data_IF_388826517671
#
_entry.id   IF_388826517671
#
_cell.length_a   1.000
_cell.length_b   1.000
_cell.length_c   1.000
_cell.angle_alpha   90.00
_cell.angle_beta   90.00
_cell.angle_gamma   90.00
#
_symmetry.space_group_name_H-M   'P 1'
#
loop_
_entity.id
_entity.type
_entity.pdbx_description
1 polymer ?
#
# COMPACT_ATOMS: atom_id res chain seq x y z
N UNK A 1 28.05 28.60 -5.81
CA UNK A 1 27.26 27.87 -5.53
C UNK A 1 26.16 27.38 -6.68
N UNK A 2 26.34 26.32 -7.12
CA UNK A 2 25.61 25.48 -7.81
C UNK A 2 23.67 25.44 -7.63
N UNK A 3 22.77 26.11 -7.31
CA UNK A 3 21.66 26.15 -7.19
C UNK A 3 21.09 24.53 -8.19
N UNK A 4 20.91 23.83 -7.27
CA UNK A 4 20.06 22.30 -7.58
C UNK A 4 18.93 21.67 -6.39
N UNK A 5 18.28 21.13 -6.18
CA UNK A 5 17.95 20.12 -5.79
C UNK A 5 18.16 18.95 -5.37
N UNK A 6 18.19 17.92 -3.99
CA UNK A 6 18.78 17.21 -3.80
C UNK A 6 18.52 15.59 -4.29
N UNK A 7 19.26 14.85 -4.93
CA UNK A 7 19.41 13.94 -6.01
C UNK A 7 17.75 12.93 -5.00
N UNK A 8 16.73 12.93 -5.69
CA UNK A 8 15.69 12.19 -5.64
C UNK A 8 14.83 12.67 -5.13
N UNK A 9 14.49 14.48 -5.06
CA UNK A 9 14.05 14.97 -4.70
C UNK A 9 13.55 15.87 -5.99
N UNK A 10 12.18 16.56 -6.39
CA UNK A 10 11.25 17.31 -7.17
C UNK A 10 10.51 17.99 -6.56
N UNK A 11 10.43 19.77 -6.82
CA UNK A 11 9.98 20.59 -6.89
C UNK A 11 8.54 20.26 -8.15
N UNK A 12 7.55 20.73 -7.08
CA UNK A 12 6.16 20.58 -8.10
C UNK A 12 5.83 21.37 -8.62
N UNK A 13 5.71 22.16 -10.11
CA UNK A 13 5.37 23.12 -10.48
C UNK A 13 3.98 23.31 -10.90
N UNK A 14 3.40 24.58 -11.07
CA UNK A 14 1.89 24.68 -11.08
C UNK A 14 0.99 23.87 -11.67
N UNK A 15 1.88 23.15 -13.14
CA UNK A 15 0.72 22.73 -13.81
C UNK A 15 1.03 21.15 -13.28
N UNK A 16 1.75 20.94 -12.99
CA UNK A 16 1.69 19.19 -12.20
C UNK A 16 0.89 19.21 -10.58
N UNK A 17 1.18 20.70 -9.86
CA UNK A 17 0.04 20.48 -8.60
C UNK A 17 -0.82 20.73 -8.44
N UNK A 18 -1.36 21.58 -10.01
CA UNK A 18 -2.77 21.17 -10.31
C UNK A 18 -3.58 20.03 -10.00
N UNK A 19 -2.79 19.32 -11.00
CA UNK A 19 -3.73 17.43 -11.16
C UNK A 19 -3.49 16.86 -10.21
N UNK A 20 -2.14 17.11 -8.74
CA UNK A 20 -2.46 16.79 -8.06
C UNK A 20 -3.49 16.92 -7.07
N UNK A 21 -3.19 18.41 -6.71
CA UNK A 21 -4.60 18.61 -6.14
C UNK A 21 -5.90 18.63 -6.68
N UNK A 22 -6.21 18.08 -7.69
CA UNK A 22 -7.39 17.59 -8.40
C UNK A 22 -7.77 16.18 -7.82
N UNK A 23 -7.06 15.57 -7.74
CA UNK A 23 -6.64 13.98 -7.44
C UNK A 23 -6.57 14.02 -5.58
N UNK A 24 -6.37 14.59 -5.54
CA UNK A 24 -6.25 14.68 -3.82
C UNK A 24 -7.64 14.86 -3.39
N UNK A 25 -7.97 16.13 -4.13
CA UNK A 25 -9.59 16.53 -3.20
C UNK A 25 -10.47 15.34 -3.53
N UNK A 26 -10.21 14.75 -5.11
CA UNK A 26 -11.34 13.45 -5.52
C UNK A 26 -11.24 12.00 -4.59
N UNK A 27 -10.08 11.97 -4.21
CA UNK A 27 -9.56 10.98 -3.43
C UNK A 27 -10.43 11.26 -2.03
N UNK A 28 -10.16 12.43 -1.28
CA UNK A 28 -10.74 12.97 0.11
C UNK A 28 -12.26 12.66 0.16
N UNK A 29 -12.55 13.52 -0.86
CA UNK A 29 -14.27 13.56 -0.72
C UNK A 29 -15.24 12.29 -1.05
N UNK A 30 -14.25 11.48 -1.49
CA UNK A 30 -14.30 9.95 -1.54
C UNK A 30 -13.77 9.36 -0.04
N UNK A 31 -13.23 9.39 0.84
CA UNK A 31 -12.82 8.75 1.84
C UNK A 31 -13.58 9.27 2.98
N UNK A 32 -13.95 10.93 3.11
CA UNK A 32 -14.78 11.18 3.83
C UNK A 32 -16.45 10.41 3.57
N UNK A 33 -16.65 10.57 2.38
CA UNK A 33 -18.26 10.00 2.08
C UNK A 33 -18.47 8.47 3.05
N UNK A 34 -17.13 7.37 3.30
CA UNK A 34 -16.72 6.33 3.71
C UNK A 34 -16.76 6.18 5.17
N UNK A 35 -17.14 7.92 6.14
CA UNK A 35 -16.70 7.91 7.23
C UNK A 35 -15.45 7.80 7.94
N UNK A 36 -14.07 8.03 6.40
CA UNK A 36 -12.50 8.43 6.73
C UNK A 36 -12.10 9.45 7.15
N UNK A 37 -11.97 10.00 8.66
CA UNK A 37 -11.17 11.08 8.96
C UNK A 37 -9.94 11.40 8.32
N UNK A 38 -9.60 12.71 8.43
CA UNK A 38 -8.55 13.23 8.21
C UNK A 38 -7.32 13.32 9.54
N UNK A 39 -6.35 12.68 9.19
CA UNK A 39 -5.11 12.41 10.36
C UNK A 39 -3.90 13.28 9.94
N UNK A 40 -2.95 13.87 10.48
CA UNK A 40 -1.64 14.33 10.25
C UNK A 40 -0.76 14.08 11.39
N UNK A 41 0.24 13.17 10.89
CA UNK A 41 0.99 12.68 11.96
C UNK A 41 2.47 13.42 11.79
N UNK A 42 3.51 13.12 12.65
CA UNK A 42 4.26 14.31 12.86
C UNK A 42 5.51 13.27 11.75
N UNK A 43 6.24 14.54 11.32
CA UNK A 43 7.24 13.84 10.14
C UNK A 43 8.74 13.19 10.67
N UNK A 44 9.31 14.22 11.71
CA UNK A 44 10.18 13.39 13.08
C UNK A 44 10.07 12.20 14.12
N UNK A 45 10.33 11.25 13.99
CA UNK A 45 10.04 10.02 15.10
C UNK A 45 11.37 9.79 15.62
N UNK A 46 11.49 8.67 16.84
CA UNK A 46 12.28 8.15 17.46
C UNK A 46 12.90 7.14 16.65
N UNK A 47 14.28 7.43 16.18
CA UNK A 47 14.30 6.34 15.16
C UNK A 47 14.22 4.78 15.64
N UNK A 48 13.96 4.66 17.09
CA UNK A 48 14.05 3.15 17.22
C UNK A 48 12.07 3.26 17.08
N UNK A 49 11.44 3.59 17.11
CA UNK A 49 10.17 3.65 16.74
C UNK A 49 10.00 3.36 15.04
N UNK A 50 10.65 3.96 14.24
CA UNK A 50 10.57 3.37 12.86
C UNK A 50 11.51 1.74 12.42
N UNK A 51 12.76 1.95 13.78
CA UNK A 51 12.90 0.47 13.68
C UNK A 51 11.90 -0.73 14.31
N UNK A 52 11.04 -0.44 14.95
CA UNK A 52 10.10 -1.42 15.95
C UNK A 52 9.65 -2.27 14.59
N UNK A 53 9.33 -1.59 13.56
CA UNK A 53 8.20 -2.63 12.39
C UNK A 53 9.27 -3.97 12.04
N UNK A 54 10.52 -2.98 11.72
CA UNK A 54 11.39 -4.38 11.24
C UNK A 54 12.72 -4.69 12.22
N UNK A 55 11.88 -5.65 12.96
CA UNK A 55 12.79 -6.28 13.71
C UNK A 55 13.48 -7.33 13.76
N UNK A 56 13.69 -7.52 12.04
CA UNK A 56 14.08 -8.73 11.34
C UNK A 56 15.73 -8.21 10.80
N UNK A 57 16.28 -6.88 11.15
CA UNK A 57 17.25 -6.43 10.07
C UNK A 57 17.00 -6.18 8.83
N UNK A 58 15.52 -5.86 8.71
CA UNK A 58 15.51 -5.60 7.03
C UNK A 58 15.92 -4.37 6.27
N UNK A 59 16.27 -4.25 4.95
CA UNK A 59 16.84 -3.39 3.89
C UNK A 59 16.60 -2.10 4.45
N UNK A 60 15.33 -1.71 4.56
CA UNK A 60 14.37 -1.31 5.05
C UNK A 60 14.80 0.37 6.06
N UNK A 61 15.70 -0.09 6.88
CA UNK A 61 16.54 0.29 7.63
C UNK A 61 17.38 1.38 7.66
N UNK A 62 18.46 0.25 6.14
CA UNK A 62 19.30 1.92 5.74
C UNK A 62 18.97 2.02 5.00
N UNK A 63 17.74 2.38 4.51
CA UNK A 63 16.86 3.74 4.01
C UNK A 63 16.12 4.84 5.08
N UNK A 64 16.49 3.89 5.94
CA UNK A 64 15.97 5.57 7.08
C UNK A 64 16.55 6.58 7.39
N UNK A 65 16.28 7.98 6.68
CA UNK A 65 16.99 9.07 7.07
C UNK A 65 17.55 9.44 8.42
N UNK A 66 18.58 9.46 8.49
CA UNK A 66 19.13 9.92 10.36
C UNK A 66 19.32 10.66 10.91
N UNK A 67 18.85 11.99 11.89
CA UNK A 67 19.18 13.02 12.23
C UNK A 67 19.78 12.91 13.89
N UNK A 68 20.53 14.22 13.67
CA UNK A 68 20.44 14.15 15.59
C UNK A 68 19.83 15.55 16.46
N UNK A 69 19.36 15.55 17.41
CA UNK A 69 18.88 17.01 17.61
C UNK A 69 20.23 17.28 18.73
N UNK A 70 19.59 19.11 19.51
CA UNK A 70 20.67 19.17 20.01
C UNK A 70 20.45 17.88 21.44
N UNK A 71 19.60 17.56 21.54
CA UNK A 71 19.58 16.47 23.01
C UNK A 71 20.66 15.22 22.85
N UNK A 72 21.20 15.41 21.94
CA UNK A 72 21.75 13.56 21.01
C UNK A 72 20.95 12.38 21.04
N UNK A 73 19.54 13.07 21.00
CA UNK A 73 18.68 12.13 20.22
C UNK A 73 18.79 11.27 19.32
N UNK A 74 18.64 10.07 18.70
CA UNK A 74 18.63 9.86 17.33
C UNK A 74 17.16 10.03 17.08
N UNK A 75 17.02 10.47 15.77
CA UNK A 75 15.68 10.65 15.11
C UNK A 75 15.79 10.25 14.03
N UNK A 76 14.68 10.27 13.26
CA UNK A 76 14.48 9.31 11.66
C UNK A 76 13.11 10.64 10.95
N UNK A 77 13.52 10.55 9.79
CA UNK A 77 12.35 10.79 8.91
C UNK A 77 11.31 9.58 8.85
N UNK A 78 9.97 10.13 8.92
CA UNK A 78 9.30 8.89 8.71
C UNK A 78 9.04 8.58 7.13
N UNK A 79 9.37 6.94 6.97
CA UNK A 79 9.57 6.19 5.91
C UNK A 79 8.52 5.82 5.36
N UNK A 80 7.18 5.95 6.19
CA UNK A 80 5.75 5.24 5.96
C UNK A 80 4.77 6.37 6.61
N UNK A 81 4.02 6.14 6.48
CA UNK A 81 2.55 6.78 7.32
C UNK A 81 1.94 5.48 8.06
N UNK A 82 1.88 4.34 8.13
CA UNK A 82 1.37 3.31 8.75
C UNK A 82 2.18 3.21 9.92
N UNK A 83 3.61 3.29 10.13
CA UNK A 83 4.51 3.39 11.53
C UNK A 83 3.90 4.51 12.27
N UNK A 84 3.44 5.66 11.81
CA UNK A 84 2.74 6.91 12.53
C UNK A 84 1.63 6.54 12.86
N UNK A 85 1.03 6.08 12.39
CA UNK A 85 -0.54 5.84 12.55
C UNK A 85 -0.40 4.59 13.60
N UNK A 86 0.37 3.24 13.70
CA UNK A 86 0.48 2.88 14.27
C UNK A 86 0.79 3.05 16.00
N UNK A 87 1.57 4.32 16.15
CA UNK A 87 1.79 4.81 16.92
C UNK A 87 0.87 5.84 17.55
N UNK A 88 -0.01 6.76 16.89
CA UNK A 88 -1.13 6.85 17.48
C UNK A 88 -1.73 6.90 17.87
N UNK A 89 -2.21 5.24 17.07
CA UNK A 89 -3.32 4.54 18.24
C UNK A 89 -2.59 4.01 19.55
N UNK A 90 -1.88 3.44 19.58
CA UNK A 90 -0.94 2.77 20.56
C UNK A 90 -0.77 3.99 21.83
N UNK A 91 -0.72 5.47 21.93
CA UNK A 91 -0.85 6.06 22.77
C UNK A 91 -2.47 6.63 22.50
N UNK A 92 -3.63 6.55 22.05
CA UNK A 92 -4.70 7.24 22.25
C UNK A 92 -5.97 6.04 22.51
N UNK A 93 -5.19 4.70 21.99
CA UNK A 93 -6.98 4.05 22.27
C UNK A 93 -7.22 3.90 23.73
N UNK A 94 -8.89 3.90 23.58
CA UNK A 94 -9.72 3.96 25.14
C UNK A 94 -9.16 5.04 25.48
N UNK A 95 -8.13 6.00 25.37
CA UNK A 95 -8.63 7.51 26.03
C UNK A 95 -9.15 8.54 24.75
N UNK A 96 -8.38 9.06 23.55
CA UNK A 96 -9.14 10.01 23.13
C UNK A 96 -9.69 9.44 21.67
N UNK A 97 -9.47 8.15 21.41
CA UNK A 97 -9.66 7.46 20.00
C UNK A 97 -10.71 6.37 20.51
N UNK A 98 -11.69 6.66 19.96
CA UNK A 98 -12.58 4.95 20.17
C UNK A 98 -12.67 4.02 18.90
N UNK A 99 -12.30 2.78 18.86
CA UNK A 99 -12.36 2.34 18.19
C UNK A 99 -14.02 1.51 18.15
N UNK A 100 -14.10 1.14 16.13
CA UNK A 100 -13.23 1.11 15.12
C UNK A 100 -12.77 2.37 15.00
N UNK A 101 -11.49 3.01 14.33
CA UNK A 101 -10.97 3.95 14.10
C UNK A 101 -10.92 4.22 12.22
N UNK A 102 -11.29 4.45 11.36
CA UNK A 102 -11.22 5.03 10.56
C UNK A 102 -10.71 6.50 10.11
N UNK A 103 -9.22 6.31 9.43
CA UNK A 103 -8.72 7.49 9.11
C UNK A 103 -7.84 7.34 7.61
N UNK A 104 -7.46 9.12 6.97
CA UNK A 104 -6.57 9.01 5.75
C UNK A 104 -5.47 9.91 6.53
N UNK A 105 -4.54 9.62 5.62
CA UNK A 105 -3.19 10.69 5.64
C UNK A 105 -2.63 10.79 4.20
N UNK A 106 -2.51 12.07 4.10
CA UNK A 106 -1.65 12.48 2.60
C UNK A 106 -0.68 13.10 3.32
N UNK A 107 0.20 12.92 3.25
CA UNK A 107 2.03 13.33 3.69
C UNK A 107 3.13 12.97 2.50
N UNK A 108 4.09 13.77 3.01
CA UNK A 108 5.48 13.19 2.55
C UNK A 108 5.77 12.21 3.27
N UNK A 109 6.52 11.39 2.63
CA UNK A 109 7.83 10.22 3.50
C UNK A 109 9.21 10.06 2.65
N UNK A 110 10.22 10.00 3.82
CA UNK A 110 11.46 9.90 2.84
C UNK A 110 11.98 8.86 3.24
N UNK A 111 12.72 8.11 2.35
CA UNK A 111 13.43 7.40 1.81
C UNK A 111 14.91 7.14 1.29
N UNK A 112 16.10 7.12 1.65
CA UNK A 112 17.67 7.08 1.43
C UNK A 112 17.75 5.91 0.63
N UNK A 113 16.80 5.54 -0.44
CA UNK A 113 17.53 4.44 -1.09
C UNK A 113 17.87 4.93 -2.38
N UNK A 114 18.25 4.38 -3.05
CA UNK A 114 19.07 4.31 -4.67
C UNK A 114 18.19 4.94 -5.40
N UNK A 115 17.71 6.07 -6.28
CA UNK A 115 17.31 6.34 -7.12
C UNK A 115 16.93 6.31 -8.11
N UNK A 116 15.86 5.54 -8.41
CA UNK A 116 15.57 4.93 -9.82
C UNK A 116 14.06 5.75 -10.59
N UNK A 117 14.05 5.28 -11.67
CA UNK A 117 12.43 5.35 -12.39
C UNK A 117 11.35 4.72 -11.73
N UNK A 118 10.27 5.63 -10.49
CA UNK A 118 9.03 5.58 -10.18
C UNK A 118 10.20 5.41 -8.39
N UNK A 119 11.02 5.44 -8.34
CA UNK A 119 11.99 5.77 -6.68
C UNK A 119 12.28 7.10 -6.65
N UNK A 120 11.40 8.09 -5.54
CA UNK A 120 12.03 9.07 -4.83
C UNK A 120 12.50 9.00 -3.78
N UNK A 121 13.45 9.77 -3.22
CA UNK A 121 13.68 10.01 -2.22
C UNK A 121 12.44 10.69 -0.70
N UNK A 122 11.97 11.62 -1.80
CA UNK A 122 10.87 12.37 -0.83
C UNK A 122 10.23 12.55 -2.41
N UNK A 123 8.48 11.85 -1.67
CA UNK A 123 7.74 11.52 -1.94
C UNK A 123 6.01 11.54 -1.31
N UNK A 124 4.86 12.02 -2.11
CA UNK A 124 3.84 11.91 -0.89
C UNK A 124 2.87 10.70 -0.96
N UNK A 125 2.53 9.68 -0.01
CA UNK A 125 1.50 8.84 0.40
C UNK A 125 0.45 8.96 0.78
N UNK A 126 -1.02 8.55 -0.17
CA UNK A 126 -1.99 8.51 0.48
C UNK A 126 -2.46 7.58 0.67
N UNK A 127 -2.69 7.50 2.34
CA UNK A 127 -3.05 6.15 2.93
C UNK A 127 -4.22 6.33 3.85
N UNK A 128 -5.34 5.44 3.26
CA UNK A 128 -6.36 4.84 4.24
C UNK A 128 -6.53 3.52 5.11
N UNK A 129 -7.04 3.74 6.27
CA UNK A 129 -6.50 2.61 7.37
C UNK A 129 -7.63 2.60 8.51
N UNK A 130 -8.19 1.50 8.60
CA UNK A 130 -9.10 1.22 9.82
C UNK A 130 -8.19 0.55 11.02
N UNK A 131 -8.68 0.96 11.27
CA UNK A 131 -8.13 -0.01 12.96
C UNK A 131 -9.38 -0.57 14.03
N UNK A 132 -8.92 -2.09 14.41
CA UNK A 132 -9.78 -2.34 15.36
C UNK A 132 -11.63 -3.39 14.96
N UNK A 133 -11.14 -3.35 13.50
CA UNK A 133 -12.14 -4.28 12.93
C UNK A 133 -12.09 -5.71 12.34
N UNK A 134 -12.46 -6.44 12.60
CA UNK A 134 -11.82 -7.99 12.55
C UNK A 134 -12.77 -8.59 11.07
N UNK A 135 -12.25 -9.71 10.52
CA UNK A 135 -12.99 -10.08 9.33
C UNK A 135 -12.84 -8.87 7.84
N UNK A 136 -13.28 -9.88 6.72
CA UNK A 136 -13.25 -9.30 5.37
C UNK A 136 -14.11 -8.48 5.61
N UNK A 137 -15.25 -8.19 6.14
CA UNK A 137 -16.31 -7.19 5.97
C UNK A 137 -15.38 -5.80 5.53
N UNK A 138 -14.74 -5.29 6.57
CA UNK A 138 -14.38 -3.98 6.34
C UNK A 138 -13.11 -3.77 5.23
N UNK A 139 -12.58 -5.20 4.64
CA UNK A 139 -11.52 -5.41 3.44
C UNK A 139 -12.66 -4.79 2.41
N UNK A 140 -14.11 -5.74 2.25
CA UNK A 140 -14.70 -5.31 1.12
C UNK A 140 -14.91 -3.81 0.86
N UNK A 141 -15.50 -2.99 2.22
CA UNK A 141 -15.86 -2.05 2.43
C UNK A 141 -14.45 -0.91 1.34
N UNK A 142 -13.36 -1.23 2.37
CA UNK A 142 -11.94 -0.73 1.63
C UNK A 142 -12.01 -0.92 0.03
N UNK A 143 -12.09 -1.80 -0.56
CA UNK A 143 -12.24 -2.35 -2.14
C UNK A 143 -13.05 -1.64 -2.66
N UNK A 144 -14.29 -1.27 -2.28
CA UNK A 144 -15.28 -1.05 -2.78
C UNK A 144 -15.01 1.02 -2.91
N UNK A 145 -14.66 1.38 -2.32
CA UNK A 145 -14.22 2.86 -1.68
C UNK A 145 -12.84 3.47 -2.64
N UNK A 146 -11.73 1.63 -2.67
CA UNK A 146 -11.08 2.54 -3.57
C UNK A 146 -11.21 2.23 -5.13
N UNK A 147 -12.15 1.26 -5.67
CA UNK A 147 -12.83 1.14 -7.31
C UNK A 147 -13.77 2.57 -7.14
N UNK A 148 -14.50 2.94 -6.54
CA UNK A 148 -14.97 4.25 -6.35
C UNK A 148 -14.16 5.74 -6.35
N UNK A 149 -13.34 5.93 -6.14
CA UNK A 149 -12.06 6.36 -6.35
C UNK A 149 -11.71 6.70 -7.75
N UNK A 150 -11.09 5.15 -8.26
CA UNK A 150 -10.66 5.34 -9.54
C UNK A 150 -11.53 5.73 -10.58
N UNK A 151 -13.03 5.36 -10.36
CA UNK A 151 -14.40 6.07 -11.51
C UNK A 151 -14.00 6.86 -11.63
N UNK A 152 -14.35 7.63 -10.19
CA UNK A 152 -14.72 8.92 -10.02
C UNK A 152 -13.28 10.32 -10.94
N UNK A 153 -11.85 9.71 -10.46
CA UNK A 153 -10.76 9.62 -11.40
C UNK A 153 -10.67 9.60 -12.64
N UNK A 154 -11.73 8.62 -13.39
CA UNK A 154 -11.53 8.02 -14.77
C UNK A 154 -10.78 6.93 -15.23
N UNK A 155 -10.26 6.85 -14.02
CA UNK A 155 -9.32 5.42 -14.41
C UNK A 155 -10.41 4.46 -14.56
N UNK A 156 -9.78 3.06 -15.35
CA UNK A 156 -10.00 2.02 -15.42
C UNK A 156 -9.31 0.98 -14.58
N UNK A 157 -9.81 0.34 -13.27
CA UNK A 157 -8.92 -0.71 -12.83
C UNK A 157 -9.71 -2.01 -12.67
N UNK A 158 -8.30 -3.03 -12.37
CA UNK A 158 -8.43 -3.74 -11.68
C UNK A 158 -7.96 -4.28 -10.17
N UNK A 159 -8.35 -5.16 -9.57
CA UNK A 159 -7.80 -5.75 -8.31
C UNK A 159 -7.15 -6.85 -8.36
N UNK A 160 -5.57 -7.12 -8.30
CA UNK A 160 -5.56 -8.53 -7.86
C UNK A 160 -5.07 -8.46 -6.14
N UNK A 161 -5.74 -9.75 -6.00
CA UNK A 161 -6.54 -10.01 -4.42
C UNK A 161 -6.17 -11.43 -4.20
N UNK A 162 -4.97 -11.81 -2.84
CA UNK A 162 -4.94 -12.84 -2.24
C UNK A 162 -4.99 -12.89 -0.49
N UNK A 163 -4.60 -13.81 0.22
CA UNK A 163 -4.38 -13.95 1.17
C UNK A 163 -3.26 -14.69 1.74
N UNK A 164 -2.29 -13.60 2.53
CA UNK A 164 -0.70 -14.13 3.23
C UNK A 164 -0.80 -15.26 3.58
N UNK A 165 -1.75 -16.33 4.54
CA UNK A 165 -2.00 -17.31 4.86
C UNK A 165 -2.14 -18.16 4.02
N UNK A 166 -3.07 -17.91 3.18
CA UNK A 166 -2.79 -18.86 1.94
C UNK A 166 -2.25 -19.30 0.91
N UNK A 167 -1.19 -18.28 0.57
CA UNK A 167 0.18 -18.35 0.01
C UNK A 167 1.28 -19.03 1.40
N UNK A 168 1.62 -18.82 2.56
CA UNK A 168 1.71 -19.42 3.14
C UNK A 168 1.45 -21.15 3.30
N UNK A 169 0.29 -21.30 3.49
CA UNK A 169 -0.16 -22.67 3.64
C UNK A 169 0.01 -23.59 1.94
N UNK A 170 0.35 -22.69 0.62
CA UNK A 170 0.64 -23.33 -0.48
C UNK A 170 2.20 -23.91 -0.71
N UNK A 171 2.82 -22.84 0.06
CA UNK A 171 4.40 -22.69 0.09
C UNK A 171 4.55 -24.03 1.10
N UNK A 172 4.12 -24.24 2.12
CA UNK A 172 4.64 -25.30 2.98
C UNK A 172 3.95 -26.72 2.69
N UNK A 173 2.72 -26.80 1.71
CA UNK A 173 2.31 -28.01 1.49
C UNK A 173 2.94 -27.98 0.24
N UNK A 174 3.93 -27.68 -0.45
CA UNK A 174 4.50 -27.92 -1.44
C UNK A 174 5.62 -28.53 -1.12
N UNK A 175 5.86 -28.97 0.18
CA UNK A 175 7.14 -29.60 0.79
C UNK A 175 8.26 -28.40 0.78
N UNK A 176 7.94 -27.24 1.13
CA UNK A 176 9.25 -26.08 1.65
C UNK A 176 8.65 -26.58 3.17
N UNK A 177 10.01 -26.01 3.61
CA UNK A 177 10.04 -25.78 5.45
C UNK A 177 9.22 -24.62 5.82
N UNK A 178 8.89 -24.40 7.02
CA UNK A 178 8.30 -23.21 7.36
C UNK A 178 9.29 -21.84 7.35
N UNK A 179 10.08 -22.16 7.61
CA UNK A 179 11.47 -20.91 7.86
C UNK A 179 11.95 -20.45 6.58
N UNK A 180 11.61 -20.82 5.38
CA UNK A 180 11.76 -20.37 4.47
C UNK A 180 10.54 -19.92 3.82
N UNK A 181 9.80 -19.74 4.29
CA UNK A 181 8.44 -19.02 3.95
C UNK A 181 8.65 -17.44 3.56
N UNK A 182 9.45 -16.86 4.32
CA UNK A 182 9.50 -15.42 4.24
C UNK A 182 10.14 -15.34 3.32
N UNK A 183 11.37 -15.85 2.66
CA UNK A 183 12.61 -16.12 1.80
C UNK A 183 11.53 -16.27 0.26
N UNK A 184 10.67 -17.10 0.31
CA UNK A 184 9.93 -17.59 -1.12
C UNK A 184 9.57 -16.20 -1.22
N UNK A 185 8.34 -15.69 -0.43
CA UNK A 185 7.41 -14.92 -0.49
C UNK A 185 8.27 -13.69 -1.28
N UNK A 186 9.28 -13.21 -0.47
CA UNK A 186 10.21 -12.02 -1.20
C UNK A 186 10.65 -12.37 -2.68
N UNK A 187 10.78 -13.65 -2.90
CA UNK A 187 11.20 -13.75 -4.32
C UNK A 187 10.00 -13.89 -5.28
N UNK A 188 8.66 -14.62 -4.65
CA UNK A 188 7.76 -14.69 -5.49
C UNK A 188 6.59 -13.24 -5.54
N UNK A 189 7.29 -12.12 -5.00
CA UNK A 189 6.49 -10.87 -5.11
C UNK A 189 7.24 -10.40 -6.04
N UNK A 190 8.27 -10.62 -6.39
CA UNK A 190 9.16 -10.06 -8.19
C UNK A 190 8.48 -10.87 -9.28
N UNK A 191 7.57 -12.38 -8.84
CA UNK A 191 7.29 -13.23 -10.24
C UNK A 191 6.98 -12.07 -11.30
N UNK A 192 6.02 -11.12 -11.29
CA UNK A 192 5.76 -10.62 -12.30
C UNK A 192 7.01 -9.76 -13.07
N UNK A 193 8.22 -9.30 -12.46
CA UNK A 193 9.48 -9.14 -12.77
C UNK A 193 10.97 -9.60 -13.42
N UNK A 194 10.69 -10.65 -12.81
CA UNK A 194 11.67 -11.78 -13.41
C UNK A 194 11.36 -13.10 -14.10
N UNK A 195 9.80 -13.52 -13.66
CA UNK A 195 9.14 -14.13 -14.18
C UNK A 195 9.33 -15.46 -13.63
N UNK A 196 8.96 -16.57 -14.05
CA UNK A 196 8.87 -17.97 -12.84
C UNK A 196 10.79 -18.75 -12.93
N UNK A 197 11.54 -18.63 -13.70
CA UNK A 197 13.18 -18.99 -14.08
C UNK A 197 13.52 -17.96 -12.79
N UNK A 198 13.70 -17.12 -13.18
CA UNK A 198 14.00 -15.46 -11.96
C UNK A 198 14.05 -16.34 -10.82
N UNK A 199 12.20 -16.48 -10.50
CA UNK A 199 12.17 -16.82 -8.77
C UNK A 199 13.12 -17.88 -8.78
N UNK A 200 12.84 -19.51 -9.60
CA UNK A 200 13.86 -20.64 -9.63
C UNK A 200 14.89 -20.29 -9.14
N UNK A 201 15.31 -19.56 -10.16
CA UNK A 201 16.86 -19.14 -10.12
C UNK A 201 17.95 -18.63 -8.81
N UNK A 202 16.80 -17.46 -7.76
CA UNK A 202 17.05 -16.99 -6.84
C UNK A 202 16.71 -18.05 -5.73
N UNK A 203 15.96 -19.09 -5.82
CA UNK A 203 15.60 -20.30 -4.44
C UNK A 203 15.87 -21.35 -4.84
N UNK A 204 16.96 -21.88 -5.87
CA UNK A 204 17.70 -23.03 -6.10
C UNK A 204 18.72 -23.57 -5.28
N UNK A 205 19.64 -22.50 -4.63
CA UNK A 205 20.46 -23.29 -3.76
C UNK A 205 19.91 -23.68 -1.95
N UNK A 206 18.32 -23.16 -1.94
CA UNK A 206 17.63 -23.43 -0.86
C UNK A 206 16.25 -24.61 -0.59
N UNK A 207 15.93 -24.39 -1.85
CA UNK A 207 14.78 -25.07 -2.50
C UNK A 207 14.88 -26.27 -3.53
N UNK A 208 14.29 -27.67 -3.11
CA UNK A 208 14.80 -28.55 -4.40
C UNK A 208 13.33 -28.36 -5.47
N UNK A 209 14.26 -28.23 -6.91
CA UNK A 209 13.15 -28.18 -8.10
C UNK A 209 11.68 -29.01 -7.81
N UNK A 210 11.82 -30.11 -7.51
CA UNK A 210 10.56 -30.62 -7.20
C UNK A 210 9.35 -29.74 -6.72
N UNK A 211 9.44 -29.07 -5.05
CA UNK A 211 9.18 -28.31 -4.54
C UNK A 211 8.66 -27.32 -5.24
N UNK A 212 9.56 -26.49 -5.76
CA UNK A 212 9.25 -25.61 -6.62
C UNK A 212 8.50 -25.42 -7.74
N UNK A 213 8.19 -27.26 -8.59
CA UNK A 213 7.19 -27.65 -9.57
C UNK A 213 5.65 -27.71 -8.88
N UNK A 214 5.80 -27.93 -7.99
CA UNK A 214 4.40 -28.43 -6.72
C UNK A 214 3.73 -27.18 -6.23
N UNK A 215 4.78 -25.98 -5.83
CA UNK A 215 4.48 -24.66 -5.65
C UNK A 215 3.87 -24.04 -6.88
N UNK A 216 4.29 -23.85 -8.43
CA UNK A 216 4.03 -23.12 -9.39
C UNK A 216 2.88 -23.51 -10.21
N UNK A 217 2.68 -25.57 -9.71
CA UNK A 217 1.49 -26.12 -10.03
C UNK A 217 0.19 -25.23 -8.91
N UNK A 218 0.52 -25.27 -7.47
CA UNK A 218 -0.54 -24.39 -6.91
C UNK A 218 -1.25 -22.94 -7.22
N UNK A 219 -0.33 -22.35 -7.56
CA UNK A 219 -0.53 -21.53 -8.46
C UNK A 219 -1.20 -20.89 -9.61
N UNK A 220 -1.29 -21.53 -9.94
CA UNK A 220 -2.69 -21.97 -11.02
C UNK A 220 -3.85 -22.38 -10.93
N UNK A 221 -3.86 -21.99 -9.24
CA UNK A 221 -5.56 -22.65 -8.81
C UNK A 221 -6.67 -21.60 -9.38
N UNK A 222 -8.09 -21.53 -9.52
CA UNK A 222 -8.73 -20.63 -9.26
C UNK A 222 -9.63 -20.43 -8.22
N UNK A 223 -10.27 -19.41 -7.72
CA UNK A 223 -11.11 -19.61 -6.46
C UNK A 223 -12.12 -20.63 -5.83
N UNK A 224 -12.55 -20.94 -7.17
CA UNK A 224 -13.62 -22.65 -6.61
C UNK A 224 -12.29 -24.07 -6.43
N UNK A 225 -11.62 -24.10 -7.29
CA UNK A 225 -10.62 -24.97 -6.98
C UNK A 225 -10.33 -25.12 -5.29
N UNK A 226 -10.19 -24.13 -5.09
CA UNK A 226 -9.81 -24.03 -3.39
C UNK A 226 -10.62 -24.70 -2.53
N UNK A 227 -11.86 -25.14 -2.81
CA UNK A 227 -12.64 -26.62 -1.72
C UNK A 227 -12.20 -27.85 -2.45
N UNK A 228 -11.68 -27.79 -3.32
CA UNK A 228 -11.65 -29.54 -4.01
C UNK A 228 -9.95 -29.69 -3.54
N UNK A 229 -8.97 -28.56 -2.72
CA UNK A 229 -7.65 -28.67 -2.66
C UNK A 229 -7.85 -29.61 -1.43
N UNK A 230 -7.21 -30.89 -1.32
CA UNK A 230 -6.81 -31.74 -0.25
C UNK A 230 -5.98 -31.38 0.50
N UNK A 231 -5.80 -29.88 0.82
CA UNK A 231 -4.46 -29.51 1.70
C UNK A 231 -4.86 -29.19 3.79
N UNK A 232 -4.29 -29.83 4.19
CA UNK A 232 -4.58 -29.91 5.75
C UNK A 232 -3.21 -29.43 6.27
N UNK A 233 -3.05 -28.14 6.16
CA UNK A 233 -2.29 -27.00 7.12
C UNK A 233 -3.13 -26.20 7.63
N UNK A 234 -3.18 -25.42 9.09
CA UNK A 234 -3.69 -24.51 9.47
C UNK A 234 -3.66 -23.04 8.54
N UNK A 235 -2.63 -22.82 8.06
CA UNK A 235 -2.43 -21.39 7.15
C UNK A 235 -3.51 -21.50 5.90
N UNK A 236 -3.51 -22.63 5.07
CA UNK A 236 -4.27 -23.24 3.97
C UNK A 236 -6.11 -22.79 4.82
N UNK A 237 -5.90 -23.15 5.76
CA UNK A 237 -7.64 -23.23 5.86
C UNK A 237 -8.23 -22.48 6.84
N UNK A 238 -6.95 -21.51 6.98
CA UNK A 238 -7.75 -19.99 7.58
C UNK A 238 -7.46 -18.66 6.57
N UNK A 239 -6.57 -18.79 5.40
CA UNK A 239 -6.02 -18.24 4.68
C UNK A 239 -7.49 -18.39 3.42
N UNK A 240 -7.80 -19.78 3.37
CA UNK A 240 -8.75 -20.20 2.38
C UNK A 240 -10.71 -19.51 2.56
N UNK A 241 -10.49 -19.94 4.25
CA UNK A 241 -11.90 -19.23 5.04
C UNK A 241 -11.58 -17.85 5.02
N UNK A 242 -10.84 -16.69 5.00
CA UNK A 242 -10.99 -15.71 4.50
C UNK A 242 -11.03 -14.93 3.38
N UNK A 243 -10.53 -16.20 2.71
CA UNK A 243 -10.51 -15.05 0.79
C UNK A 243 -12.09 -15.71 0.44
N UNK A 244 -12.16 -16.17 0.36
CA UNK A 244 -13.59 -17.00 0.53
C UNK A 244 -14.84 -16.01 0.96
N UNK A 245 -14.66 -15.51 2.36
CA UNK A 245 -15.59 -14.56 2.73
C UNK A 245 -15.71 -13.51 1.82
N UNK A 246 -13.91 -13.13 1.57
CA UNK A 246 -13.96 -11.61 1.14
C UNK A 246 -15.04 -11.73 -0.55
N UNK A 247 -14.12 -12.55 -1.25
CA UNK A 247 -14.91 -12.90 -2.07
C UNK A 247 -16.66 -13.08 -2.21
N UNK A 248 -16.85 -13.67 -1.21
CA UNK A 248 -18.46 -13.74 -0.93
C UNK A 248 -19.47 -12.09 -1.03
N UNK A 249 -18.40 -11.18 -0.06
CA UNK A 249 -19.17 -9.78 -0.13
C UNK A 249 -18.38 -8.74 -1.86
N UNK A 250 -17.41 -9.31 -2.23
CA UNK A 250 -17.49 -9.01 -3.50
C UNK A 250 -18.52 -8.90 -4.71
N UNK A 251 -19.01 -10.37 -4.62
CA UNK A 251 -19.79 -10.89 -5.47
C UNK A 251 -21.26 -10.36 -4.84
N UNK A 252 -21.71 -10.35 -3.51
CA UNK A 252 -22.72 -9.57 -3.25
C UNK A 252 -23.01 -7.73 -3.37
N UNK A 253 -21.84 -7.27 -3.63
CA UNK A 253 -21.47 -5.58 -3.93
C UNK A 253 -21.78 -5.62 -5.22
N UNK A 254 -21.78 -6.93 -6.51
CA UNK A 254 -21.43 -6.41 -7.79
C UNK A 254 -19.86 -6.01 -8.08
N UNK A 255 -18.95 -6.36 -7.02
CA UNK A 255 -17.57 -5.87 -7.81
C UNK A 255 -16.62 -6.99 -8.54
N UNK A 256 -16.93 -7.83 -8.77
CA UNK A 256 -16.80 -9.20 -9.63
C UNK A 256 -15.70 -8.66 -10.95
N UNK A 257 -16.33 -7.44 -11.50
CA UNK A 257 -15.65 -7.07 -12.87
C UNK A 257 -14.37 -6.54 -12.57
N UNK A 258 -14.10 -6.21 -11.29
CA UNK A 258 -12.86 -5.87 -10.74
C UNK A 258 -11.77 -6.46 -10.42
N UNK A 259 -12.32 -7.61 -9.20
CA UNK A 259 -11.79 -8.22 -8.59
C UNK A 259 -10.99 -9.51 -9.12
N UNK A 260 -9.84 -10.00 -9.06
CA UNK A 260 -8.97 -10.98 -9.34
C UNK A 260 -8.39 -11.80 -8.57
N UNK A 261 -8.93 -13.19 -7.97
CA UNK A 261 -7.84 -13.98 -7.36
C UNK A 261 -6.79 -14.48 -8.24
N UNK A 262 -5.77 -14.06 -7.56
CA UNK A 262 -4.21 -14.15 -7.82
C UNK A 262 -3.19 -14.95 -6.48
N UNK A 263 -2.90 -16.21 -6.69
CA UNK A 263 -2.87 -17.45 -5.65
C UNK A 263 -1.00 -16.55 -5.62
N UNK A 264 -0.67 -16.42 -6.58
CA UNK A 264 0.94 -15.85 -6.27
C UNK A 264 1.16 -14.33 -5.59
N UNK A 265 0.02 -13.52 -5.84
CA UNK A 265 0.29 -12.13 -5.50
C UNK A 265 1.19 -12.13 -4.19
N UNK A 266 2.02 -11.74 -3.69
CA UNK A 266 2.83 -11.39 -2.32
C UNK A 266 3.28 -9.91 -2.24
N UNK A 267 3.05 -9.69 -0.89
CA UNK A 267 3.66 -8.11 -0.62
C UNK A 267 5.15 -8.15 -0.02
N UNK A 268 6.14 -7.98 -0.47
CA UNK A 268 7.48 -8.02 0.10
C UNK A 268 7.66 -7.27 1.54
N UNK A 269 6.78 -7.09 2.28
CA UNK A 269 6.70 -6.74 3.57
C UNK A 269 5.89 -7.52 4.21
N UNK A 270 6.54 -7.88 5.44
CA UNK A 270 6.54 -8.73 6.55
C UNK A 270 5.00 -8.82 7.34
N UNK A 271 4.70 -7.13 7.23
CA UNK A 271 3.61 -6.40 7.78
C UNK A 271 2.44 -6.97 7.58
N UNK A 272 2.05 -7.53 6.80
CA UNK A 272 0.90 -8.15 6.31
C UNK A 272 0.35 -9.59 6.81
N UNK A 273 -0.61 -9.59 7.29
CA UNK A 273 -1.50 -11.23 8.39
C UNK A 273 -2.48 -11.82 7.67
N UNK A 274 -2.96 -10.88 6.55
CA UNK A 274 -4.04 -11.45 6.04
C UNK A 274 -4.35 -11.48 4.23
N UNK A 275 -5.30 -10.87 4.23
CA UNK A 275 -5.52 -10.30 2.75
C UNK A 275 -4.70 -9.24 2.38
N UNK A 276 -4.47 -9.11 0.85
CA UNK A 276 -3.26 -8.23 0.29
C UNK A 276 -3.94 -8.46 -0.65
N UNK A 277 -3.99 -6.66 -1.58
CA UNK A 277 -4.21 -6.53 -3.18
C UNK A 277 -3.09 -5.53 -3.10
N UNK A 278 -3.35 -5.38 -5.15
CA UNK A 278 -2.90 -4.34 -5.34
C UNK A 278 -3.72 -4.10 -7.01
N UNK A 279 -3.59 -2.61 -7.13
CA UNK A 279 -4.60 -2.13 -7.49
C UNK A 279 -4.08 -1.65 -9.24
N UNK A 280 -3.98 -2.06 -10.64
CA UNK A 280 -3.68 -1.80 -11.28
C UNK A 280 -4.94 -1.44 -12.80
N UNK A 281 -4.07 -0.34 -13.30
CA UNK A 281 -5.20 0.36 -14.62
C UNK A 281 -5.18 -0.86 -15.63
N UNK A 282 -6.60 -0.72 -15.99
CA UNK A 282 -7.10 -1.87 -16.76
C UNK A 282 -6.25 -1.76 -18.22
N UNK A 283 -6.10 -0.47 -18.55
CA UNK A 283 -5.77 -0.48 -19.98
C UNK A 283 -4.06 -0.51 -19.90
N UNK A 284 -3.21 -0.92 -19.12
CA UNK A 284 -1.99 -1.41 -18.71
C UNK A 284 -1.04 -0.33 -19.57
N UNK A 285 -1.54 1.04 -18.96
CA UNK A 285 -0.57 2.24 -19.38
C UNK A 285 0.72 2.52 -18.73
N UNK A 286 0.25 1.86 -17.01
CA UNK A 286 1.35 1.84 -16.11
C UNK A 286 2.03 0.24 -16.33
N UNK A 287 2.71 0.01 -16.10
CA UNK A 287 3.44 -2.05 -15.45
C UNK A 287 3.26 -1.93 -14.38
N UNK A 288 3.12 -0.68 -13.48
CA UNK A 288 3.60 -1.23 -11.78
C UNK A 288 2.16 -0.97 -11.44
N UNK A 289 1.68 -1.91 -9.90
CA UNK A 289 0.68 -0.94 -9.37
C UNK A 289 0.65 0.33 -9.02
N UNK A 290 -1.37 0.96 -9.31
CA UNK A 290 -1.12 2.45 -8.71
C UNK A 290 -1.72 2.24 -7.43
N UNK A 291 -1.87 1.46 -6.45
CA UNK A 291 -2.26 1.25 -5.18
C UNK A 291 -2.48 -0.33 -5.01
N UNK A 292 -2.40 -0.33 -3.79
CA UNK A 292 -2.40 -1.35 -3.09
C UNK A 292 -1.79 -1.45 -1.38
N UNK A 293 -2.53 -2.77 -0.69
CA UNK A 293 -2.96 -2.64 0.63
C UNK A 293 -3.35 -3.70 0.88
N UNK A 294 -3.47 -3.77 2.20
CA UNK A 294 -3.82 -5.98 2.89
C UNK A 294 -3.68 -5.38 4.52
N UNK A 295 -4.23 -6.57 5.15
CA UNK A 295 -4.36 -6.68 6.48
C UNK A 295 -2.82 -6.36 7.31
N UNK A 296 -2.95 -6.01 7.93
CA UNK A 296 -1.55 -5.88 9.22
C UNK A 296 -1.88 -5.44 10.65
N UNK A 297 -2.44 -6.84 11.24
CA UNK A 297 -2.77 -6.87 12.59
C UNK A 297 -1.95 -7.08 13.81
N UNK A 298 -0.76 -7.49 13.42
CA UNK A 298 0.24 -7.66 14.57
C UNK A 298 0.75 -6.14 14.98
N UNK A 299 1.21 -5.28 14.01
CA UNK A 299 2.22 -3.98 14.60
C UNK A 299 1.42 -3.33 15.58
N UNK A 300 0.17 -2.61 15.61
CA UNK A 300 -0.54 -2.07 16.70
C UNK A 300 -0.62 -2.90 18.04
N UNK A 301 -0.77 -4.16 17.60
CA UNK A 301 -0.89 -5.25 18.75
C UNK A 301 0.37 -5.54 19.35
N UNK A 302 1.61 -5.54 18.98
CA UNK A 302 2.66 -5.40 19.75
C UNK A 302 3.05 -4.53 20.03
N UNK A 303 2.80 -3.02 19.57
CA UNK A 303 2.73 -1.44 20.05
C UNK A 303 1.90 -1.58 21.66
N UNK A 304 0.84 -2.00 21.89
CA UNK A 304 0.29 -1.83 22.72
C UNK A 304 0.45 -2.88 23.81
N UNK A 305 0.33 -4.08 23.43
CA UNK A 305 0.89 -4.93 24.16
C UNK A 305 0.27 -5.14 25.47
N UNK A 306 -1.02 -4.92 25.32
CA UNK A 306 -1.87 -5.37 26.57
C UNK A 306 -2.65 -6.04 26.61
N UNK A 307 -2.52 -7.34 25.60
CA UNK A 307 -3.12 -8.73 25.73
C UNK A 307 -4.22 -8.68 24.79
N UNK A 308 -4.83 -7.67 24.10
CA UNK A 308 -5.85 -7.30 23.59
C UNK A 308 -5.25 -7.34 21.63
N UNK A 309 -6.08 -7.79 21.08
CA UNK A 309 -6.08 -8.16 19.58
C UNK A 309 -6.52 -6.34 19.11
N UNK A 310 -5.52 -6.14 18.28
CA UNK A 310 -6.02 -4.43 17.24
C UNK A 310 -5.63 -4.73 16.00
N UNK A 311 -6.86 -5.77 15.73
CA UNK A 311 -6.76 -5.63 13.87
C UNK A 311 -6.81 -4.55 12.87
N UNK A 312 -5.59 -4.02 12.05
CA UNK A 312 -5.93 -3.17 11.14
C UNK A 312 -5.62 -3.29 9.57
N UNK A 313 -6.28 -2.99 8.75
CA UNK A 313 -6.29 -3.07 7.47
C UNK A 313 -6.39 -1.58 6.67
N UNK A 314 -5.68 -1.48 5.97
CA UNK A 314 -5.00 -0.29 4.58
C UNK A 314 -4.92 -0.20 3.32
N UNK A 315 -4.94 0.61 3.03
CA UNK A 315 -4.79 1.29 1.19
C UNK A 315 -3.95 2.26 1.21
N UNK A 316 -2.95 2.05 0.01
CA UNK A 316 -1.79 3.87 0.00
C UNK A 316 -2.16 3.52 -1.75
N UNK A 317 -2.61 4.67 -2.20
CA UNK A 317 -2.83 4.78 -2.97
C UNK A 317 -1.79 5.81 -3.76
N UNK A 318 -1.24 5.26 -5.00
CA UNK A 318 -0.04 5.47 -5.76
C UNK A 318 -0.39 7.14 -6.29
N UNK A 319 -0.06 7.96 -5.48
CA UNK A 319 -0.09 9.35 -5.84
C UNK A 319 0.22 10.13 -7.41
N UNK A 320 1.54 9.39 -7.30
CA UNK A 320 2.49 9.90 -8.97
C UNK A 320 2.37 9.09 -9.84
N UNK A 321 1.96 7.91 -9.81
CA UNK A 321 1.33 6.72 -11.19
C UNK A 321 0.08 7.69 -11.25
N UNK A 322 -0.86 8.01 -10.61
CA UNK A 322 -2.39 8.05 -10.85
C UNK A 322 -2.06 9.51 -11.44
N UNK A 323 -1.66 10.55 -11.04
CA UNK A 323 -1.28 11.71 -11.46
C UNK A 323 -0.51 11.56 -13.35
N UNK A 324 0.70 10.87 -13.12
CA UNK A 324 1.04 10.71 -14.48
C UNK A 324 -0.69 9.87 -15.47
N UNK A 325 -1.03 9.24 -15.32
CA UNK A 325 -2.08 8.50 -15.85
C UNK A 325 -2.92 9.92 -16.25
N UNK A 326 -3.44 11.10 -15.82
CA UNK A 326 -3.85 12.25 -15.83
C UNK A 326 -3.21 13.21 -16.14
N UNK A 327 -1.97 13.01 -16.45
CA UNK A 327 -1.64 14.17 -16.81
C UNK A 327 -1.29 14.08 -18.95
N UNK A 328 -1.55 12.87 -19.64
CA UNK A 328 -2.21 12.26 -20.49
C UNK A 328 -3.48 12.89 -21.11
N UNK A 329 -3.88 12.97 -20.25
CA UNK A 329 -5.54 13.35 -20.27
C UNK A 329 -6.12 14.92 -20.49
N UNK A 330 -5.10 15.79 -19.70
CA UNK A 330 -6.06 16.95 -19.14
C UNK A 330 -5.33 18.30 -20.19
N UNK A 331 -6.10 19.43 -20.61
CA UNK A 331 -4.95 20.56 -20.75
C UNK A 331 -6.13 21.56 -19.93
N UNK A 332 -5.86 21.07 -18.91
CA UNK A 332 -7.09 22.15 -17.73
C UNK A 332 -6.01 23.09 -16.93
N UNK A 333 -6.66 24.37 -17.74
CA UNK A 333 -6.16 25.61 -17.14
C UNK A 333 -7.15 25.93 -15.94
N UNK A 334 -6.28 26.63 -14.93
CA UNK A 334 -6.99 26.72 -13.62
C UNK A 334 -7.90 28.25 -14.47
N UNK A 335 -7.69 28.98 -15.08
CA UNK A 335 -8.27 29.88 -15.67
C UNK A 335 -9.10 29.93 -16.97
N UNK A 336 -10.29 29.96 -16.72
CA UNK A 336 -11.50 30.27 -18.04
C UNK A 336 -10.79 31.90 -19.10
N UNK A 337 -10.08 32.81 -18.35
CA UNK A 337 -10.20 33.99 -19.18
C UNK A 337 -8.60 34.33 -18.27
N UNK A 338 -7.71 34.70 -18.97
CA UNK A 338 -6.63 35.73 -19.04
C UNK A 338 -7.01 37.41 -19.47
N UNK A 339 -6.69 37.98 -18.20
CA UNK A 339 -6.83 39.34 -18.62
C UNK A 339 -5.61 39.90 -18.52
N UNK A 340 -5.02 40.38 -19.67
CA UNK A 340 -3.57 41.42 -19.73
C UNK A 340 -3.88 42.67 -19.79
N UNK A 341 -3.93 43.63 -18.21
CA UNK A 341 -3.99 44.87 -18.67
C UNK A 341 -2.68 45.73 -19.72
N UNK A 342 -2.79 46.42 -20.70
CA UNK A 342 -2.31 46.84 -21.95
C UNK A 342 -0.91 48.01 -21.19
N UNK A 343 -1.49 48.60 -19.57
CA UNK A 343 -0.83 49.61 -18.51
C UNK A 343 -1.52 49.01 -17.33
N UNK A 344 0.14 49.52 -16.35
CA UNK A 344 -0.24 49.43 -14.63
C UNK A 344 -0.59 50.64 -13.86
N UNK A 345 -2.07 50.75 -14.23
CA UNK A 345 -2.62 52.10 -13.54
C UNK A 345 -3.76 51.53 -12.59
N UNK A 346 -4.29 51.95 -11.33
CA UNK A 346 -4.85 51.33 -10.41
C UNK A 346 -6.26 51.05 -10.34
N UNK A 347 -6.89 51.44 -12.11
CA UNK A 347 -8.01 50.52 -12.71
C UNK A 347 -7.58 49.49 -12.89
N UNK A 348 -6.51 49.06 -13.54
CA UNK A 348 -5.69 47.68 -13.78
C UNK A 348 -5.71 46.31 -12.57
N UNK A 349 -6.06 47.24 -11.46
CA UNK A 349 -6.07 46.10 -10.23
C UNK A 349 -7.87 45.66 -10.00
N UNK A 350 -8.58 46.53 -10.43
CA UNK A 350 -9.88 45.99 -10.33
C UNK A 350 -10.45 45.02 -11.82
N UNK A 351 -9.63 44.33 -12.86
CA UNK A 351 -9.64 43.47 -13.32
C UNK A 351 -9.31 42.29 -13.21
#
# INVERSE_FOLDING_TARGET
MKIMNVKGTVDSLPSKEIIRRKVVNTLTDTFEKYGYLPLDTSILCYYDLLASKYSGGSEILKEVYTLKDQGDRTLGLRYDLTVPFSKVISMNAGKTINLPFKRYEIGKVFRDGPVKTGRAREFYQCDVDVCGIEGSFIEAEMLMMTIECYKKLGIDVYVEINNRKLLEGFIISSGIDKELTSKVILSVDKLAKIGEDGVREELKDNIASEKLDNLFSLFKCNINELDNMNIDNEEFIEGKSEIKELFSYIDYLDLNEYAKFTPYLARGLEIYTGTVWEVFDKKQRLTCAIGGGGRYDKIITNFIDDGNKYPAVGISFGLVPICELLEESTSDSLYDLLIIPMDTNKESLLL
#
